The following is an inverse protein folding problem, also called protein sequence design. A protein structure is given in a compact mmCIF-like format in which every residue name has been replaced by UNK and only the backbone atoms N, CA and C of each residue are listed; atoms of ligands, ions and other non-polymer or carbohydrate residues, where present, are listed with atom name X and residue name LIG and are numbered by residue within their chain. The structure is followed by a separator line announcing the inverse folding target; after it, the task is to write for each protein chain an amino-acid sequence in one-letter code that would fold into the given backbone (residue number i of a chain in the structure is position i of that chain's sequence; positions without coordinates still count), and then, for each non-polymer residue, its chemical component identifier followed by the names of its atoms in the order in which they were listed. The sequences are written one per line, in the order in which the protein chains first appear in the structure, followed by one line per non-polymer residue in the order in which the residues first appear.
data_IF_877716674489
#
_entry.id   IF_877716674489
#
_cell.length_a   1.000
_cell.length_b   1.000
_cell.length_c   1.000
_cell.angle_alpha   90.00
_cell.angle_beta   90.00
_cell.angle_gamma   90.00
#
_symmetry.space_group_name_H-M   'P 1'
#
loop_
_entity.id
_entity.type
_entity.pdbx_description
1 polymer ?
#
# COMPACT_ATOMS: atom_id res chain seq x y z
N UNK A 1 -11.88 -26.72 0.72
CA UNK A 1 -11.87 -25.95 2.31
C UNK A 1 -10.68 -25.67 2.96
N UNK A 2 -9.54 -26.26 3.04
CA UNK A 2 -8.03 -26.39 3.45
C UNK A 2 -7.25 -25.35 2.84
N UNK A 3 -7.57 -24.80 1.52
CA UNK A 3 -6.86 -23.99 1.30
C UNK A 3 -6.98 -21.98 1.71
N UNK A 4 -7.90 -21.46 2.16
CA UNK A 4 -8.16 -20.42 3.16
C UNK A 4 -8.15 -20.03 4.39
N UNK A 5 -7.64 -21.35 5.37
CA UNK A 5 -6.75 -22.07 6.72
C UNK A 5 -5.67 -21.31 6.56
N UNK A 6 -4.66 -21.79 5.62
CA UNK A 6 -3.36 -21.79 5.46
C UNK A 6 -3.19 -20.39 5.45
N UNK A 7 -3.80 -19.33 4.16
CA UNK A 7 -3.72 -18.18 3.65
C UNK A 7 -4.06 -17.04 5.22
N UNK A 8 -5.14 -17.07 5.51
CA UNK A 8 -5.68 -17.18 6.96
C UNK A 8 -4.60 -16.88 7.93
N UNK A 9 -4.11 -18.00 8.81
CA UNK A 9 -3.03 -17.52 9.56
C UNK A 9 -1.71 -16.98 9.21
N UNK A 10 -1.23 -17.17 8.04
CA UNK A 10 -0.15 -16.64 7.64
C UNK A 10 -0.47 -14.89 7.15
N UNK A 11 -1.61 -14.68 6.81
CA UNK A 11 -1.52 -13.28 6.41
C UNK A 11 -2.77 -12.57 7.04
N UNK A 12 -4.07 -13.15 7.16
CA UNK A 12 -5.37 -12.32 7.30
C UNK A 12 -6.11 -11.88 8.94
N UNK A 13 -5.08 -13.23 9.60
CA UNK A 13 -5.77 -13.14 11.11
C UNK A 13 -4.37 -11.94 11.54
N UNK A 14 -5.15 -11.00 13.01
CA UNK A 14 -4.49 -10.23 13.58
C UNK A 14 -3.00 -10.98 14.11
N UNK A 15 -2.95 -11.92 14.63
CA UNK A 15 -1.96 -13.04 15.33
C UNK A 15 -0.98 -13.28 13.60
N UNK A 16 -0.66 -12.84 12.53
CA UNK A 16 -0.62 -13.49 11.67
C UNK A 16 0.87 -12.49 11.48
N UNK A 17 1.80 -13.51 10.51
CA UNK A 17 3.52 -12.66 10.56
C UNK A 17 3.10 -11.62 9.98
N UNK A 18 2.24 -11.01 8.79
CA UNK A 18 1.91 -10.05 8.02
C UNK A 18 1.62 -9.08 8.84
N UNK A 19 0.70 -9.15 10.41
CA UNK A 19 -0.23 -8.53 11.13
C UNK A 19 1.32 -7.81 12.17
N UNK A 20 2.06 -9.10 12.51
CA UNK A 20 3.33 -8.21 12.96
C UNK A 20 4.22 -7.45 11.92
N UNK A 21 4.22 -7.22 11.64
CA UNK A 21 4.98 -6.88 9.82
C UNK A 21 3.74 -5.21 10.14
N UNK A 22 2.54 -5.46 9.93
CA UNK A 22 1.81 -4.00 9.78
C UNK A 22 2.11 -3.45 11.47
N UNK A 23 2.07 -4.03 12.03
CA UNK A 23 2.45 -2.91 13.39
C UNK A 23 3.83 -2.30 13.89
N UNK A 24 4.49 -3.25 13.51
CA UNK A 24 6.08 -2.65 13.39
C UNK A 24 6.21 -1.74 12.26
N UNK A 25 5.74 -1.66 11.09
CA UNK A 25 5.98 -0.57 10.24
C UNK A 25 4.57 0.58 11.07
N UNK A 26 3.67 0.44 11.42
CA UNK A 26 3.02 1.55 12.65
C UNK A 26 3.85 2.08 13.76
N UNK A 27 4.39 1.61 14.23
CA UNK A 27 5.65 2.14 15.11
C UNK A 27 6.85 2.70 14.79
N UNK A 28 7.00 2.18 13.45
CA UNK A 28 8.50 2.84 12.55
C UNK A 28 7.23 4.54 11.92
N UNK A 29 6.42 4.44 11.60
CA UNK A 29 5.63 5.71 11.23
C UNK A 29 5.10 6.51 12.41
N UNK A 30 5.02 6.20 13.13
CA UNK A 30 5.25 6.80 14.81
C UNK A 30 6.69 7.16 15.30
N UNK A 31 7.51 6.92 15.16
CA UNK A 31 8.99 7.55 15.62
C UNK A 31 9.09 8.11 14.39
N UNK A 32 8.59 8.06 13.13
CA UNK A 32 9.50 9.03 12.01
C UNK A 32 8.33 10.50 12.32
N UNK A 33 7.89 10.18 12.73
CA UNK A 33 6.26 11.32 12.80
C UNK A 33 5.80 11.31 14.53
N UNK A 34 6.72 12.18 15.29
CA UNK A 34 5.97 11.86 17.06
C UNK A 34 5.14 12.64 17.16
N UNK A 35 4.62 13.91 16.04
CA UNK A 35 3.82 15.15 16.08
C UNK A 35 2.42 14.05 15.65
N UNK A 36 2.22 12.39 15.11
CA UNK A 36 1.43 12.07 14.57
C UNK A 36 -0.17 12.38 14.85
N UNK A 37 -0.21 12.28 16.32
CA UNK A 37 -1.55 12.72 17.19
C UNK A 37 -2.18 13.53 16.99
N UNK A 38 -1.16 14.91 16.36
CA UNK A 38 -1.65 16.12 16.30
C UNK A 38 -2.26 16.36 14.84
N UNK A 39 -1.77 15.58 13.95
CA UNK A 39 -1.46 15.58 12.29
C UNK A 39 -3.07 15.28 11.99
N UNK A 40 -3.37 15.88 10.66
CA UNK A 40 -4.48 15.77 9.74
C UNK A 40 -3.78 14.76 8.90
N UNK A 41 -4.25 13.45 8.45
CA UNK A 41 -3.21 12.35 7.84
C UNK A 41 -4.13 12.74 6.56
N UNK A 42 -3.56 12.82 4.79
CA UNK A 42 -4.57 11.93 3.96
C UNK A 42 -3.58 10.65 3.67
N UNK A 43 -4.75 9.83 3.37
CA UNK A 43 -4.28 8.04 3.37
C UNK A 43 -4.53 8.09 2.03
N UNK A 44 -3.67 7.86 0.82
CA UNK A 44 -4.10 7.64 -0.60
C UNK A 44 -3.80 6.26 -0.55
N UNK A 45 -5.33 5.66 -1.08
CA UNK A 45 -5.72 4.26 -1.71
C UNK A 45 -5.68 3.18 -0.23
N UNK A 46 -5.74 4.04 0.69
CA UNK A 46 -5.91 3.43 2.14
C UNK A 46 -7.05 2.53 2.38
N UNK A 47 -7.19 2.12 3.30
CA UNK A 47 -8.68 2.00 4.44
C UNK A 47 -8.65 1.72 5.53
N UNK A 48 -9.94 2.47 6.14
CA UNK A 48 -10.21 3.02 7.40
C UNK A 48 -10.01 1.73 8.67
N UNK A 49 -9.72 0.63 7.91
CA UNK A 49 -9.62 -0.53 8.97
C UNK A 49 -8.03 -0.51 9.55
N UNK A 50 -7.02 0.32 8.69
CA UNK A 50 -5.68 0.60 8.95
C UNK A 50 -5.58 1.09 10.06
N UNK A 51 -6.36 2.49 9.88
CA UNK A 51 -6.13 3.13 11.20
C UNK A 51 -6.51 2.90 12.27
N UNK A 52 -7.75 2.19 12.15
CA UNK A 52 -8.41 0.94 13.87
C UNK A 52 -7.50 0.17 14.18
N UNK A 53 -6.58 0.06 13.45
CA UNK A 53 -5.72 -1.02 14.18
C UNK A 53 -3.95 -0.78 14.20
N UNK A 54 -4.24 0.92 13.64
CA UNK A 54 -2.97 1.02 14.15
C UNK A 54 -2.37 1.32 15.76
N UNK A 55 -0.85 1.59 16.21
CA UNK A 55 -0.35 1.37 17.09
C UNK A 55 -0.28 3.02 17.63
N UNK A 56 -0.67 3.83 17.10
CA UNK A 56 -0.75 5.54 16.83
C UNK A 56 -1.66 5.89 15.70
N UNK A 57 -2.76 6.73 16.05
CA UNK A 57 -4.06 7.05 15.49
C UNK A 57 -3.25 8.62 15.28
N UNK A 58 -3.75 9.59 14.11
CA UNK A 58 -4.07 10.59 14.01
C UNK A 58 -5.05 11.77 14.40
N UNK A 59 -5.18 13.06 14.81
CA UNK A 59 -5.82 13.49 15.36
C UNK A 59 -6.78 13.40 14.11
N UNK A 60 -6.98 13.33 12.96
CA UNK A 60 -8.01 13.30 11.97
C UNK A 60 -7.00 12.62 10.72
N UNK A 61 -7.97 11.86 9.85
CA UNK A 61 -7.45 11.12 8.62
C UNK A 61 -8.56 10.92 7.50
N UNK A 62 -8.16 11.86 6.40
CA UNK A 62 -8.97 11.46 5.21
C UNK A 62 -8.48 10.55 4.07
N UNK A 63 -9.64 9.38 4.56
CA UNK A 63 -8.92 7.95 3.08
C UNK A 63 -9.24 8.50 1.95
N UNK A 64 -8.81 8.35 0.65
CA UNK A 64 -8.93 8.24 -0.40
C UNK A 64 -8.87 7.02 -0.93
N UNK A 65 -10.16 6.46 -1.73
CA UNK A 65 -10.38 5.07 -2.40
C UNK A 65 -10.81 5.35 -3.29
N UNK A 66 -10.40 3.30 -4.08
CA UNK A 66 -11.80 3.86 -5.39
C UNK A 66 -13.19 3.09 -4.66
N UNK A 67 -13.34 2.36 -3.20
CA UNK A 67 -14.10 1.80 -2.92
C UNK A 67 -15.61 2.61 -2.19
N UNK A 68 -16.51 2.47 -2.38
CA UNK A 68 -17.61 3.16 -1.72
C UNK A 68 -17.25 3.30 0.13
N UNK A 69 -17.66 4.68 0.79
CA UNK A 69 -17.26 4.81 1.88
C UNK A 69 -18.29 3.65 2.49
N UNK A 70 -17.95 3.25 3.82
CA UNK A 70 -18.55 2.00 4.39
C UNK A 70 -19.89 3.03 5.63
N UNK A 71 -21.01 2.05 5.65
CA UNK A 71 -22.35 2.89 6.22
C UNK A 71 -21.96 3.66 7.15
N UNK A 72 -20.60 3.52 8.18
CA UNK A 72 -20.65 4.10 9.39
C UNK A 72 -18.72 4.60 9.51
N UNK A 73 -19.05 5.97 9.10
CA UNK A 73 -17.50 6.64 9.66
C UNK A 73 -17.39 7.23 10.88
N UNK A 74 -15.77 6.77 12.11
CA UNK A 74 -15.88 7.72 13.20
C UNK A 74 -16.06 8.97 12.45
N UNK A 75 -16.09 10.14 13.92
CA UNK A 75 -16.34 11.37 13.84
C UNK A 75 -14.41 11.85 13.31
N UNK A 76 -13.65 11.29 13.77
CA UNK A 76 -12.17 11.76 13.24
C UNK A 76 -11.61 11.03 11.99
N UNK A 77 -12.39 10.69 11.28
CA UNK A 77 -12.24 10.05 9.82
C UNK A 77 -13.15 10.92 9.13
N UNK A 78 -12.23 11.13 7.65
CA UNK A 78 -13.53 10.90 6.51
C UNK A 78 -12.91 9.96 5.30
N UNK A 79 -13.58 9.59 4.63
CA UNK A 79 -13.55 8.68 3.78
C UNK A 79 -14.11 9.28 2.23
N UNK A 80 -13.20 9.39 1.05
CA UNK A 80 -13.77 9.66 0.42
C UNK A 80 -13.53 8.99 -1.23
N UNK A 81 -14.02 8.83 -1.95
CA UNK A 81 -14.50 7.98 -3.67
C UNK A 81 -14.12 8.49 -3.91
N UNK A 82 -12.53 8.26 -4.71
CA UNK A 82 -11.94 8.95 -5.51
C UNK A 82 -10.73 8.17 -5.88
N UNK A 83 -10.43 8.48 -6.91
CA UNK A 83 -8.86 8.11 -7.58
C UNK A 83 -7.55 8.91 -6.89
N UNK A 84 -6.80 8.41 -6.31
CA UNK A 84 -5.70 9.09 -6.06
C UNK A 84 -4.76 9.42 -6.58
N UNK A 85 -4.38 9.45 -8.53
CA UNK A 85 -4.11 9.82 -9.59
C UNK A 85 -4.98 10.97 -10.19
N UNK A 86 -6.23 11.04 -9.94
CA UNK A 86 -6.94 12.57 -10.06
C UNK A 86 -7.91 12.72 -9.00
N UNK A 87 -7.55 13.45 -8.27
CA UNK A 87 -8.22 14.18 -6.54
C UNK A 87 -8.99 14.86 -6.80
N UNK A 88 -10.15 14.85 -6.47
CA UNK A 88 -11.42 15.79 -7.25
C UNK A 88 -10.57 17.06 -5.97
N UNK A 89 -11.52 18.49 -6.84
CA UNK A 89 -10.62 19.73 -5.77
C UNK A 89 -10.87 20.07 -4.43
N UNK A 90 -12.05 19.31 -3.86
CA UNK A 90 -11.92 19.58 -2.12
C UNK A 90 -10.56 18.68 -1.64
N UNK A 91 -10.33 17.51 -2.26
CA UNK A 91 -9.02 16.62 -1.51
C UNK A 91 -8.25 17.58 -2.11
N UNK A 92 -7.69 17.64 -3.05
CA UNK A 92 -6.44 18.43 -3.59
C UNK A 92 -5.98 19.36 -3.41
N UNK A 93 -7.31 20.43 -3.02
CA UNK A 93 -6.73 21.48 -1.88
C UNK A 93 -7.45 21.63 -0.58
N UNK A 94 -7.24 20.62 -0.17
CA UNK A 94 -7.24 20.19 1.25
C UNK A 94 -5.90 20.22 2.00
N UNK A 95 -6.20 20.65 3.44
CA UNK A 95 -4.73 20.83 4.54
C UNK A 95 -4.56 19.75 5.12
N UNK A 96 -3.64 19.09 4.92
CA UNK A 96 -3.06 17.83 5.29
C UNK A 96 -1.53 18.50 6.05
N UNK A 97 -1.85 17.35 7.27
CA UNK A 97 0.38 18.03 7.55
C UNK A 97 0.79 16.44 7.18
N UNK A 98 0.28 15.20 6.95
CA UNK A 98 1.04 14.25 5.93
C UNK A 98 0.09 13.65 4.96
N UNK A 99 0.84 13.34 4.24
CA UNK A 99 0.77 12.04 2.70
C UNK A 99 0.55 10.54 3.51
N UNK A 100 -0.23 9.84 3.68
CA UNK A 100 0.24 8.32 3.86
C UNK A 100 -0.29 7.50 2.57
N UNK A 101 0.69 6.44 2.23
CA UNK A 101 0.04 5.07 1.54
C UNK A 101 0.65 3.87 1.53
N UNK A 102 0.38 3.04 1.87
CA UNK A 102 0.82 1.72 1.85
C UNK A 102 0.32 0.91 1.05
N UNK A 103 1.08 0.33 0.16
CA UNK A 103 1.01 -0.66 -0.75
C UNK A 103 -0.23 -0.70 -1.69
N UNK A 104 0.17 0.81 -2.44
CA UNK A 104 -1.05 1.29 -3.03
C UNK A 104 -0.18 1.27 -4.48
N UNK A 105 1.30 1.90 -4.68
CA UNK A 105 1.22 2.48 -5.69
C UNK A 105 2.27 1.67 -6.79
N UNK A 106 2.10 0.27 -6.47
CA UNK A 106 1.96 -0.95 -7.23
C UNK A 106 0.90 -1.37 -7.89
N UNK A 107 -0.26 -1.39 -7.46
CA UNK A 107 -1.63 -1.27 -8.12
C UNK A 107 -2.12 0.02 -8.69
N UNK A 108 -1.83 1.49 -8.88
CA UNK A 108 -2.03 2.26 -9.42
C UNK A 108 -2.45 2.13 -11.34
N UNK A 109 -1.65 1.38 -12.09
CA UNK A 109 -1.70 1.20 -13.12
C UNK A 109 -0.14 1.70 -13.66
N UNK A 110 0.32 1.49 -14.47
CA UNK A 110 1.11 1.73 -15.58
C UNK A 110 2.44 3.50 -14.56
N UNK A 111 3.27 3.70 -15.98
CA UNK A 111 4.40 4.97 -15.23
C UNK A 111 3.33 6.14 -15.24
N UNK A 112 2.49 6.26 -15.60
CA UNK A 112 1.85 7.84 -16.05
C UNK A 112 1.36 7.93 -14.69
N UNK A 113 0.33 6.95 -14.62
CA UNK A 113 -0.05 6.89 -13.08
C UNK A 113 0.38 7.36 -12.45
N UNK A 114 1.77 6.35 -11.88
CA UNK A 114 2.58 6.58 -10.66
C UNK A 114 2.85 7.88 -10.89
N UNK A 115 3.61 8.52 -12.22
CA UNK A 115 3.71 9.95 -12.14
C UNK A 115 2.89 10.63 -11.42
N UNK A 116 1.18 10.47 -11.50
CA UNK A 116 0.29 11.49 -11.08
C UNK A 116 -0.17 11.32 -9.35
N UNK A 117 0.05 9.60 -9.58
CA UNK A 117 0.29 9.73 -7.76
C UNK A 117 1.43 10.07 -7.14
N UNK A 118 2.24 10.34 -7.91
CA UNK A 118 3.40 10.92 -6.93
C UNK A 118 3.15 12.29 -6.84
N UNK A 119 2.75 12.72 -7.84
CA UNK A 119 3.03 14.50 -7.97
C UNK A 119 1.52 14.90 -6.82
N UNK A 120 0.84 14.25 -6.45
CA UNK A 120 -0.57 14.23 -5.77
C UNK A 120 0.06 13.97 -4.71
N UNK A 121 0.59 13.28 -4.46
CA UNK A 121 1.25 12.70 -2.91
C UNK A 121 2.70 13.49 -2.54
N UNK A 122 3.06 14.30 -2.97
CA UNK A 122 4.32 15.60 -3.06
C UNK A 122 3.43 17.07 -3.10
N UNK A 123 1.92 16.74 -3.28
CA UNK A 123 1.64 18.51 -3.54
C UNK A 123 0.76 18.60 -2.35
N UNK A 124 0.39 17.27 -1.84
CA UNK A 124 -1.11 17.66 -0.66
C UNK A 124 -0.30 18.21 0.80
N UNK A 125 0.77 17.92 1.19
CA UNK A 125 1.78 17.89 1.99
C UNK A 125 2.95 18.34 1.84
N UNK A 126 3.90 18.81 2.45
CA UNK A 126 5.50 18.40 2.43
C UNK A 126 6.11 17.39 3.36
N UNK A 127 5.02 16.89 4.27
CA UNK A 127 5.49 15.32 4.63
C UNK A 127 4.69 14.67 3.96
N UNK A 128 5.54 13.07 3.52
CA UNK A 128 4.90 11.99 3.36
C UNK A 128 5.90 10.39 3.85
N UNK A 129 4.85 9.65 3.79
CA UNK A 129 5.42 8.72 3.55
C UNK A 129 4.33 7.16 3.15
N UNK A 130 5.58 6.88 1.56
CA UNK A 130 4.71 5.99 1.12
C UNK A 130 5.52 4.61 0.41
N UNK A 131 4.73 3.59 0.95
CA UNK A 131 5.04 2.46 1.04
C UNK A 131 4.92 1.49 0.00
N UNK A 132 5.48 0.85 -0.88
CA UNK A 132 5.80 0.17 -1.83
C UNK A 132 6.72 -1.34 -1.69
N UNK A 133 5.72 -3.13 -1.73
CA UNK A 133 6.51 -3.73 -1.72
C UNK A 133 7.82 -3.83 -3.07
N UNK A 134 8.77 -4.63 -2.48
CA UNK A 134 9.99 -4.57 -3.04
C UNK A 134 10.28 -5.80 -4.11
N UNK A 135 10.24 -5.19 -5.20
CA UNK A 135 10.22 -6.13 -7.00
C UNK A 135 11.55 -7.42 -6.32
N UNK A 136 12.32 -7.06 -6.27
CA UNK A 136 13.87 -7.76 -5.79
C UNK A 136 13.73 -8.86 -4.62
N UNK A 137 12.21 -8.78 -3.50
CA UNK A 137 11.82 -9.54 -2.44
C UNK A 137 11.50 -10.92 -3.51
N UNK A 138 11.90 -12.08 -2.59
CA UNK A 138 12.21 -13.33 -3.12
C UNK A 138 10.90 -13.99 -3.28
N UNK A 139 9.76 -13.77 -2.31
CA UNK A 139 8.15 -13.84 -2.01
C UNK A 139 7.53 -13.02 -2.49
N UNK A 140 6.50 -13.19 -3.74
CA UNK A 140 5.72 -12.11 -4.13
C UNK A 140 4.18 -11.83 -2.85
N UNK A 141 4.50 -11.46 -2.47
CA UNK A 141 3.24 -10.87 -1.38
C UNK A 141 2.06 -11.04 -1.76
N UNK A 142 1.62 -10.76 -3.12
CA UNK A 142 -0.36 -10.73 -3.14
C UNK A 142 0.04 -12.45 -3.55
N UNK A 143 0.81 -13.19 -3.96
CA UNK A 143 0.65 -14.43 -4.24
C UNK A 143 1.23 -15.71 -3.33
N UNK A 144 1.59 -14.92 -2.70
CA UNK A 144 2.68 -15.78 -1.04
C UNK A 144 3.68 -16.90 -2.33
N UNK A 145 4.44 -16.40 -3.32
CA UNK A 145 4.72 -17.24 -4.18
C UNK A 145 6.72 -17.00 -4.20
N UNK A 146 7.35 -17.96 -4.23
CA UNK A 146 8.43 -17.40 -4.77
C UNK A 146 9.28 -17.12 -5.84
N UNK A 147 9.30 -15.75 -6.09
CA UNK A 147 10.02 -15.59 -8.00
C UNK A 147 8.63 -15.24 -8.66
N UNK A 148 7.64 -15.36 -8.26
CA UNK A 148 6.25 -15.54 -9.31
C UNK A 148 6.71 -14.17 -10.21
N UNK A 149 7.27 -12.95 -9.50
CA UNK A 149 6.95 -11.61 -9.81
C UNK A 149 8.15 -11.40 -11.31
N UNK A 150 9.07 -12.69 -11.30
CA UNK A 150 10.19 -12.57 -12.52
C UNK A 150 9.77 -13.86 -13.70
N UNK A 151 8.31 -14.58 -13.59
CA UNK A 151 7.60 -15.21 -14.41
C UNK A 151 7.36 -13.89 -15.70
N UNK A 152 7.07 -15.10 -16.99
CA UNK A 152 6.55 -14.23 -17.75
C UNK A 152 5.33 -14.44 -17.24
N UNK A 153 4.03 -13.25 -18.20
CA UNK A 153 2.40 -13.16 -17.70
C UNK A 153 1.80 -14.13 -17.91
N UNK A 154 1.97 -15.54 -18.94
CA UNK A 154 1.45 -16.71 -19.25
C UNK A 154 1.48 -17.33 -17.88
N UNK A 155 2.96 -17.55 -17.63
CA UNK A 155 3.12 -18.57 -16.67
C UNK A 155 2.93 -18.07 -15.20
N UNK A 156 2.56 -16.88 -14.97
CA UNK A 156 2.40 -16.18 -13.95
C UNK A 156 0.54 -16.41 -14.08
N UNK A 157 0.00 -16.19 -14.85
CA UNK A 157 -1.88 -16.43 -15.15
C UNK A 157 -1.82 -18.20 -14.97
N UNK A 158 -1.09 -18.94 -15.32
CA UNK A 158 -1.64 -19.97 -15.22
C UNK A 158 -0.97 -21.03 -13.75
N UNK A 159 -0.24 -20.18 -13.57
CA UNK A 159 -0.16 -20.23 -11.95
C UNK A 159 -1.26 -19.75 -10.98
N UNK A 160 -1.19 -18.77 -11.18
CA UNK A 160 -2.45 -17.88 -10.81
C UNK A 160 -3.48 -18.63 -10.81
N UNK A 161 -4.37 -19.52 -11.15
CA UNK A 161 -5.47 -20.16 -11.71
C UNK A 161 -5.46 -21.48 -10.96
N UNK A 162 -4.33 -21.77 -10.19
CA UNK A 162 -4.09 -23.14 -9.13
C UNK A 162 -3.59 -22.72 -7.96
N UNK A 163 -3.05 -21.37 -7.67
CA UNK A 163 -2.60 -21.42 -6.90
C UNK A 163 -2.90 -21.08 -5.51
N UNK A 164 -3.18 -21.70 -4.49
CA UNK A 164 -4.11 -21.83 -3.23
C UNK A 164 -3.53 -20.71 -2.46
N UNK A 165 -2.58 -19.79 -2.13
CA UNK A 165 -2.50 -18.86 -1.57
C UNK A 165 -2.41 -17.73 -2.42
N UNK A 166 -3.07 -17.09 -3.68
CA UNK A 166 -3.36 -16.34 -4.39
C UNK A 166 -4.47 -15.09 -3.56
N UNK A 167 -4.53 -13.93 -3.38
CA UNK A 167 -5.41 -13.22 -3.12
C UNK A 167 -6.84 -13.21 -3.06
N UNK A 168 -7.28 -13.41 -4.21
CA UNK A 168 -8.43 -13.61 -4.88
C UNK A 168 -8.12 -15.00 -6.07
N UNK A 169 -8.40 -16.35 -5.15
CA UNK A 169 -8.47 -17.21 -6.13
C UNK A 169 -9.32 -17.44 -7.41
N UNK A 170 -8.93 -17.54 -8.30
CA UNK A 170 -9.89 -18.07 -9.65
C UNK A 170 -9.85 -18.76 -10.65
N UNK A 171 -10.33 -19.31 -11.32
CA UNK A 171 -10.19 -20.91 -12.35
C UNK A 171 -9.97 -19.92 -13.87
N UNK A 172 -11.10 -18.90 -13.56
CA UNK A 172 -11.34 -17.88 -15.15
C UNK A 172 -10.21 -17.67 -15.48
N UNK A 173 -9.32 -17.83 -16.76
CA UNK A 173 -8.43 -16.97 -16.86
C UNK A 173 -7.88 -15.38 -17.14
N UNK A 174 -9.43 -14.78 -17.77
CA UNK A 174 -9.50 -13.55 -17.80
C UNK A 174 -9.40 -12.53 -16.83
N UNK A 175 -10.23 -13.56 -15.32
CA UNK A 175 -9.79 -12.88 -14.26
C UNK A 175 -8.32 -13.03 -13.82
N UNK A 176 -7.46 -14.45 -13.95
CA UNK A 176 -6.33 -14.28 -13.29
C UNK A 176 -5.56 -13.40 -14.13
N UNK A 177 -5.79 -13.85 -15.37
CA UNK A 177 -4.81 -12.42 -16.20
C UNK A 177 -4.66 -10.96 -15.62
N UNK A 178 -5.93 -10.55 -15.64
CA UNK A 178 -6.62 -9.70 -14.66
C UNK A 178 -5.74 -9.22 -13.45
N UNK A 179 -5.43 -10.26 -12.70
CA UNK A 179 -5.06 -10.08 -11.09
C UNK A 179 -3.66 -10.26 -11.50
N UNK A 180 -2.76 -11.07 -12.39
CA UNK A 180 -1.31 -10.75 -12.42
C UNK A 180 -1.27 -9.27 -13.27
N UNK A 181 -2.11 -8.76 -14.05
CA UNK A 181 -1.45 -7.35 -14.52
C UNK A 181 -1.76 -5.92 -13.68
N UNK A 182 -2.69 -6.07 -13.33
CA UNK A 182 -3.15 -5.32 -11.97
C UNK A 182 -1.99 -4.80 -11.01
N UNK A 183 -0.97 -5.98 -10.81
CA UNK A 183 0.49 -5.56 -9.81
C UNK A 183 1.20 -5.62 -10.63
N UNK A 184 2.01 -4.53 -10.19
CA UNK A 184 3.34 -4.45 -10.79
C UNK A 184 4.08 -3.53 -9.51
N UNK A 185 4.90 -4.53 -8.44
CA UNK A 185 6.10 -4.27 -7.80
C UNK A 185 6.83 -3.50 -8.81
N UNK A 186 7.71 -2.32 -7.63
CA UNK A 186 8.48 -1.58 -8.02
C UNK A 186 9.99 -1.81 -7.47
N UNK A 187 11.48 -1.22 -8.08
CA UNK A 187 12.25 -0.95 -7.48
C UNK A 187 12.80 0.13 -6.94
N UNK A 188 14.24 0.41 -6.57
CA UNK A 188 14.45 1.19 -5.67
C UNK A 188 14.64 2.43 -7.15
N UNK A 189 14.98 2.31 -8.09
CA UNK A 189 14.92 3.31 -9.20
C UNK A 189 13.68 3.75 -9.39
N UNK A 190 12.90 3.17 -9.76
CA UNK A 190 11.85 3.41 -9.69
C UNK A 190 11.09 4.24 -8.80
N UNK A 191 11.50 3.73 -7.46
CA UNK A 191 11.28 4.83 -6.32
C UNK A 191 11.38 6.24 -6.15
N UNK A 192 12.96 6.09 -6.43
CA UNK A 192 13.83 7.35 -6.74
C UNK A 192 13.08 8.28 -7.83
N UNK A 193 12.77 8.09 -8.89
CA UNK A 193 12.42 8.51 -9.86
C UNK A 193 11.13 9.53 -9.60
N UNK A 194 10.09 8.64 -8.84
CA UNK A 194 8.46 9.07 -8.63
C UNK A 194 9.24 9.84 -7.51
N UNK A 195 10.34 9.68 -6.39
CA UNK A 195 9.80 10.53 -5.21
C UNK A 195 11.44 10.68 -4.95
N UNK A 196 11.88 11.86 -5.64
CA UNK A 196 13.40 11.98 -6.05
C UNK A 196 13.92 13.24 -4.68
N UNK A 197 12.86 13.84 -3.96
CA UNK A 197 13.88 14.58 -3.42
C UNK A 197 13.30 14.09 -1.14
N UNK A 198 13.02 12.52 -1.85
CA UNK A 198 12.92 11.64 -0.55
C UNK A 198 14.05 10.62 -0.19
N UNK A 199 13.82 10.87 1.10
CA UNK A 199 15.05 9.37 1.84
C UNK A 199 14.02 8.37 1.52
N UNK A 200 14.93 7.43 0.96
CA UNK A 200 14.56 6.08 0.79
C UNK A 200 14.65 4.80 2.30
N UNK A 201 13.76 4.92 2.98
CA UNK A 201 13.90 3.57 3.90
C UNK A 201 13.54 2.19 3.15
N UNK A 202 14.19 1.40 3.87
CA UNK A 202 14.41 -0.26 3.75
C UNK A 202 13.42 -1.32 4.89
N UNK A 203 12.36 -1.54 4.62
CA UNK A 203 11.65 -2.54 5.45
C UNK A 203 12.24 -4.08 5.13
N UNK A 204 12.80 -4.97 6.29
CA UNK A 204 13.78 -5.62 5.56
C UNK A 204 13.42 -7.41 6.34
N UNK A 205 13.32 -8.03 5.88
CA UNK A 205 12.63 -9.36 7.02
C UNK A 205 13.78 -10.31 6.66
N UNK A 206 14.34 -10.83 7.43
CA UNK A 206 15.77 -12.26 7.83
C UNK A 206 16.83 -11.41 6.71
N UNK A 207 17.07 -9.73 6.89
CA UNK A 207 18.22 -9.12 6.23
C UNK A 207 17.53 -8.80 4.64
N UNK A 208 16.54 -9.32 4.26
CA UNK A 208 16.26 -9.07 2.90
C UNK A 208 15.54 -8.07 2.98
N UNK A 209 15.76 -7.69 1.55
CA UNK A 209 14.48 -5.62 1.25
C UNK A 209 13.39 -6.45 1.61
N UNK A 210 12.42 -6.36 1.74
CA UNK A 210 11.45 -6.60 1.71
C UNK A 210 10.35 -5.64 0.77
N UNK A 211 10.28 -4.37 1.51
CA UNK A 211 9.28 -2.53 1.13
C UNK A 211 10.50 -2.05 0.99
N UNK A 212 10.17 -1.06 -0.12
CA UNK A 212 10.50 0.59 0.39
C UNK A 212 9.80 1.13 0.59
N UNK A 213 10.67 2.56 1.26
CA UNK A 213 9.23 3.91 1.74
C UNK A 213 9.62 5.02 1.23
N UNK A 214 9.33 5.82 0.69
CA UNK A 214 10.12 6.91 0.12
C UNK A 214 9.21 8.20 1.51
N UNK A 215 10.08 8.49 2.53
CA UNK A 215 9.99 9.29 3.28
C UNK A 215 10.49 10.76 3.28
N UNK A 216 9.55 11.91 3.66
CA UNK A 216 10.02 12.84 3.64
C UNK A 216 9.59 13.89 5.08
N UNK A 217 10.17 14.30 5.84
CA UNK A 217 10.04 14.21 7.46
C UNK A 217 9.73 16.34 7.34
N UNK A 218 10.30 16.45 6.32
CA UNK A 218 10.75 18.36 6.42
C UNK A 218 10.12 18.95 5.41
N UNK A 219 9.22 20.14 5.38
CA UNK A 219 9.12 21.10 4.67
C UNK A 219 10.79 21.32 3.47
#
# INVERSE_FOLDING_TARGET
MGHNRLRHRLVDSDQSWSARQRRRRSDWLARTFPDIRDMHVVDLGGRLGTWHRATVRPARVTVVNLEQPPASVPEWAHVEQADACDLPPHVANGTYDLVFSNSVLEHVGGHERRLRFAAAARSLADRHWVQTPYRYFPIEPHWIAPGMQFLPVRLRTALARRWPLGHKPTRSHEAAIHQVLWTELLDRSQMRHYFPDSRMLTERVAGLPKSLIAVRTEA
#
